data_IF_897848451197
#
_entry.id   IF_897848451197
#
_cell.length_a   1.000
_cell.length_b   1.000
_cell.length_c   1.000
_cell.angle_alpha   90.00
_cell.angle_beta   90.00
_cell.angle_gamma   90.00
#
_symmetry.space_group_name_H-M   'P 1'
#
loop_
_entity.id
_entity.type
_entity.pdbx_description
1 polymer ?
#
# COMPACT_ATOMS: atom_id res chain seq x y z
N UNK A 1 17.71 39.81 52.03
CA UNK A 1 18.28 40.22 50.63
C UNK A 1 18.36 38.75 50.25
N UNK A 2 17.47 37.93 49.52
CA UNK A 2 17.58 36.68 49.37
C UNK A 2 17.33 36.72 47.58
N UNK A 3 18.28 36.30 47.27
CA UNK A 3 18.77 36.07 45.60
C UNK A 3 18.20 34.82 45.35
N UNK A 4 17.33 34.33 44.32
CA UNK A 4 16.69 33.29 43.87
C UNK A 4 17.18 33.22 42.73
N UNK A 5 18.14 32.04 42.12
CA UNK A 5 18.96 31.43 41.45
C UNK A 5 17.52 30.96 40.56
N UNK A 6 17.19 31.54 39.16
CA UNK A 6 16.27 30.94 38.21
C UNK A 6 17.03 29.39 37.48
N UNK A 7 16.73 28.33 37.58
CA UNK A 7 17.21 27.37 36.70
C UNK A 7 16.24 27.24 35.66
N UNK A 8 17.35 27.69 34.65
CA UNK A 8 16.34 27.39 33.05
C UNK A 8 16.73 25.90 32.89
N UNK A 9 15.97 25.47 32.34
CA UNK A 9 15.13 24.03 31.85
C UNK A 9 16.19 24.12 30.80
N UNK A 10 17.19 22.70 31.11
CA UNK A 10 17.69 21.99 30.00
C UNK A 10 17.14 21.81 28.51
N UNK A 11 17.34 22.10 27.55
CA UNK A 11 16.94 22.18 26.70
C UNK A 11 17.15 20.63 26.22
N UNK A 12 16.61 19.39 26.17
CA UNK A 12 17.01 18.35 25.83
C UNK A 12 17.34 18.15 24.23
N UNK A 13 18.43 18.82 23.71
CA UNK A 13 18.77 18.51 22.30
C UNK A 13 18.56 17.00 21.74
N UNK A 14 18.05 15.99 21.19
CA UNK A 14 17.57 15.20 20.46
C UNK A 14 18.28 15.12 19.56
N UNK A 15 19.19 14.74 19.86
CA UNK A 15 20.23 14.18 18.19
C UNK A 15 20.00 13.27 17.29
N UNK A 16 19.72 13.64 15.91
CA UNK A 16 18.79 13.46 15.33
C UNK A 16 19.31 11.93 14.86
N UNK A 17 20.74 11.24 14.94
CA UNK A 17 21.78 10.72 15.22
C UNK A 17 21.37 9.13 15.66
N UNK A 18 20.22 9.05 16.22
CA UNK A 18 20.40 7.95 17.08
C UNK A 18 18.47 7.44 16.02
N UNK A 19 18.20 7.71 15.36
CA UNK A 19 16.93 6.93 14.72
C UNK A 19 17.84 5.66 13.25
N UNK A 20 17.35 4.28 14.20
CA UNK A 20 17.39 3.59 13.15
C UNK A 20 16.87 3.84 11.95
N UNK A 21 17.75 3.30 10.59
CA UNK A 21 17.48 3.12 9.36
C UNK A 21 15.82 2.93 9.49
N UNK A 22 15.36 2.29 10.48
CA UNK A 22 13.55 1.84 9.93
C UNK A 22 12.40 3.25 10.57
N UNK A 23 13.43 3.89 10.80
CA UNK A 23 12.55 4.82 12.17
C UNK A 23 12.48 6.14 10.95
N UNK A 24 14.10 6.02 10.27
CA UNK A 24 13.66 7.38 9.28
C UNK A 24 13.16 7.08 8.35
N UNK A 25 12.80 5.66 7.59
CA UNK A 25 11.90 4.82 6.55
C UNK A 25 10.38 5.13 7.43
N UNK A 26 9.71 4.99 8.22
CA UNK A 26 8.72 5.33 8.99
C UNK A 26 8.12 6.71 8.45
N UNK A 27 9.17 7.49 9.11
CA UNK A 27 9.26 9.10 9.28
C UNK A 27 8.80 9.85 6.84
N UNK A 28 9.76 9.13 7.00
CA UNK A 28 9.71 9.72 5.15
C UNK A 28 8.23 9.01 4.28
N UNK A 29 8.07 7.88 5.07
CA UNK A 29 6.70 7.26 4.34
C UNK A 29 5.22 8.37 4.86
N UNK A 30 5.25 8.36 6.16
CA UNK A 30 4.37 9.36 6.82
C UNK A 30 4.12 10.91 6.64
N UNK A 31 5.36 11.25 6.43
CA UNK A 31 5.41 12.45 6.21
C UNK A 31 5.29 12.21 4.57
N UNK A 32 5.42 11.95 3.80
CA UNK A 32 5.01 11.24 1.65
C UNK A 32 3.34 11.41 1.94
N UNK A 33 2.62 10.49 3.02
CA UNK A 33 1.37 10.24 2.96
C UNK A 33 0.35 11.69 3.43
N UNK A 34 1.36 12.41 4.70
CA UNK A 34 0.74 13.29 5.45
C UNK A 34 0.78 14.83 3.58
N UNK A 35 1.91 14.92 3.30
CA UNK A 35 2.22 15.68 2.64
C UNK A 35 0.81 16.06 0.94
N UNK A 36 0.64 14.52 0.70
CA UNK A 36 -0.70 14.23 -0.06
C UNK A 36 -1.96 14.28 0.02
N UNK A 37 -2.10 14.63 1.36
CA UNK A 37 -3.63 14.13 1.92
C UNK A 37 -4.23 15.58 1.81
N UNK A 38 -4.03 16.49 1.47
CA UNK A 38 -4.50 17.82 1.31
C UNK A 38 -4.75 18.02 -0.74
N UNK A 39 -4.20 17.51 -1.49
CA UNK A 39 -5.22 17.58 -2.63
C UNK A 39 -6.14 17.27 -3.16
N UNK A 40 -6.79 18.52 -3.69
CA UNK A 40 -7.97 18.22 -4.70
C UNK A 40 -8.79 17.01 -4.70
N UNK A 41 -9.55 16.42 -4.30
CA UNK A 41 -9.82 15.26 -4.86
C UNK A 41 -10.54 15.20 -6.27
N UNK A 42 -9.83 15.31 -7.28
CA UNK A 42 -10.40 14.59 -8.43
C UNK A 42 -10.29 13.09 -8.00
N UNK A 43 -11.16 12.28 -8.68
CA UNK A 43 -11.28 10.68 -8.25
C UNK A 43 -10.37 10.21 -9.11
N UNK A 44 -9.87 10.90 -10.37
CA UNK A 44 -8.49 10.45 -11.15
C UNK A 44 -8.61 8.89 -11.80
N UNK A 45 -7.65 7.73 -11.58
CA UNK A 45 -7.59 6.45 -11.83
C UNK A 45 -8.12 6.02 -11.08
N UNK A 46 -8.78 6.52 -9.54
CA UNK A 46 -9.78 5.70 -8.59
C UNK A 46 -10.93 5.00 -9.21
N UNK A 47 -11.45 6.35 -9.94
CA UNK A 47 -12.45 6.01 -10.77
C UNK A 47 -12.93 4.95 -11.32
N UNK A 48 -11.95 4.54 -12.24
CA UNK A 48 -11.71 3.49 -13.46
C UNK A 48 -11.61 2.25 -12.49
N UNK A 49 -10.58 2.14 -11.50
CA UNK A 49 -10.40 0.93 -10.48
C UNK A 49 -12.16 0.73 -9.73
N UNK A 50 -12.69 1.53 -9.23
CA UNK A 50 -13.97 1.16 -9.12
C UNK A 50 -14.90 0.42 -9.89
N UNK A 51 -15.01 0.74 -10.91
CA UNK A 51 -15.76 0.42 -12.07
C UNK A 51 -15.57 -0.47 -12.30
N UNK A 52 -14.29 -0.93 -12.71
CA UNK A 52 -13.41 -2.24 -13.00
C UNK A 52 -13.83 -3.34 -11.98
N UNK A 53 -13.55 -2.82 -10.75
CA UNK A 53 -14.15 -3.66 -9.42
C UNK A 53 -15.40 -4.36 -9.44
N UNK A 54 -16.37 -3.47 -9.75
CA UNK A 54 -17.53 -3.83 -9.83
C UNK A 54 -17.73 -5.09 -11.11
N UNK A 55 -16.91 -4.89 -12.09
CA UNK A 55 -16.86 -5.71 -13.33
C UNK A 55 -17.06 -6.60 -12.76
N UNK A 56 -15.59 -7.27 -12.45
CA UNK A 56 -14.36 -8.50 -11.95
C UNK A 56 -15.60 -8.75 -10.95
N UNK A 57 -16.64 -8.37 -10.06
CA UNK A 57 -17.62 -8.77 -9.48
C UNK A 57 -18.67 -9.26 -9.58
N UNK A 58 -19.18 -9.04 -10.79
CA UNK A 58 -20.21 -9.18 -11.69
C UNK A 58 -20.09 -10.65 -12.55
N UNK A 59 -18.78 -10.43 -13.53
CA UNK A 59 -18.29 -10.90 -14.24
C UNK A 59 -17.88 -12.64 -13.45
N UNK A 60 -17.00 -12.38 -12.57
CA UNK A 60 -16.96 -13.44 -11.30
C UNK A 60 -17.08 -14.42 -10.39
N UNK A 61 -19.22 -13.60 -10.16
CA UNK A 61 -19.74 -13.73 -9.35
C UNK A 61 -20.37 -15.67 -9.57
N UNK A 62 -20.13 -16.10 -9.92
CA UNK A 62 -19.92 -17.42 -10.06
C UNK A 62 -19.07 -18.56 -9.77
N UNK A 63 -18.97 -19.47 -9.66
CA UNK A 63 -18.26 -20.62 -9.61
C UNK A 63 -17.55 -20.94 -10.72
N UNK A 64 -16.54 -21.27 -10.78
CA UNK A 64 -15.79 -21.85 -11.97
C UNK A 64 -15.89 -20.86 -12.76
N UNK A 65 -15.86 -19.62 -12.48
CA UNK A 65 -15.53 -18.17 -13.49
C UNK A 65 -14.31 -18.44 -14.57
N UNK A 66 -13.35 -18.99 -14.11
CA UNK A 66 -12.08 -19.50 -14.50
C UNK A 66 -11.72 -20.30 -15.62
N UNK A 67 -13.30 -21.07 -15.59
CA UNK A 67 -13.06 -22.60 -16.52
C UNK A 67 -12.64 -23.97 -15.20
N UNK A 68 -11.87 -23.22 -14.30
CA UNK A 68 -10.84 -24.44 -13.73
C UNK A 68 -11.87 -24.68 -11.93
N UNK A 69 -12.52 -24.06 -11.82
CA UNK A 69 -12.92 -24.47 -10.47
C UNK A 69 -13.12 -23.34 -9.46
N UNK A 70 -12.59 -21.80 -9.84
CA UNK A 70 -12.30 -20.95 -9.18
C UNK A 70 -13.70 -20.51 -8.08
N UNK A 71 -13.36 -20.01 -6.90
CA UNK A 71 -14.40 -19.76 -5.64
C UNK A 71 -15.25 -18.25 -6.47
N UNK A 72 -16.35 -18.09 -6.16
CA UNK A 72 -16.48 -17.01 -7.37
C UNK A 72 -16.46 -15.77 -5.53
N UNK A 73 -16.17 -14.06 -6.90
CA UNK A 73 -15.59 -12.77 -5.77
C UNK A 73 -17.15 -12.54 -5.39
N UNK A 74 -16.78 -12.67 -4.42
CA UNK A 74 -18.25 -12.08 -3.30
C UNK A 74 -18.46 -10.99 -3.03
N UNK A 75 -19.51 -10.29 -3.17
CA UNK A 75 -19.65 -8.72 -2.90
C UNK A 75 -19.20 -8.49 -1.36
N UNK A 76 -18.85 -8.91 -0.70
CA UNK A 76 -17.85 -8.51 0.52
C UNK A 76 -16.52 -8.50 0.01
N UNK A 77 -15.86 -9.35 -0.69
CA UNK A 77 -14.48 -9.03 -1.72
C UNK A 77 -14.53 -7.84 -2.31
N UNK A 78 -15.50 -7.24 -3.16
CA UNK A 78 -15.84 -6.26 -3.89
C UNK A 78 -15.31 -5.32 -3.06
N UNK A 79 -16.56 -5.22 -1.54
CA UNK A 79 -16.58 -4.15 -0.70
C UNK A 79 -14.88 -3.59 -0.25
N UNK A 80 -14.44 -5.01 0.32
CA UNK A 80 -12.94 -4.54 0.85
C UNK A 80 -12.13 -3.71 -0.65
N UNK A 81 -12.39 -4.56 -1.75
CA UNK A 81 -11.25 -3.53 -2.38
C UNK A 81 -11.71 -2.24 -2.87
N UNK A 82 -13.08 -1.76 -3.01
CA UNK A 82 -13.10 -0.41 -3.16
C UNK A 82 -12.59 0.08 -1.61
N UNK A 83 -13.30 0.22 -0.80
CA UNK A 83 -12.44 0.64 0.91
C UNK A 83 -10.77 0.67 0.62
N UNK A 84 -10.49 -0.18 -0.07
CA UNK A 84 -8.71 -0.51 -0.36
C UNK A 84 -8.50 0.89 -1.38
N UNK A 85 -9.04 0.52 -2.50
CA UNK A 85 -9.03 2.04 -3.22
C UNK A 85 -9.39 2.88 -3.01
N UNK A 86 -9.96 3.24 -1.76
CA UNK A 86 -10.17 4.72 -1.25
C UNK A 86 -9.26 4.93 -0.32
N UNK A 87 -8.22 4.23 0.27
CA UNK A 87 -7.29 5.05 1.00
C UNK A 87 -6.03 5.26 0.15
N UNK A 88 -5.95 4.87 -0.79
CA UNK A 88 -4.40 4.92 -1.64
C UNK A 88 -4.21 6.02 -1.42
N UNK A 89 -2.97 6.54 -1.72
CA UNK A 89 -2.72 7.55 -2.33
C UNK A 89 -2.88 8.05 -3.95
N UNK A 90 -3.42 8.97 -4.47
CA UNK A 90 -3.48 9.28 -5.88
C UNK A 90 -2.10 9.42 -6.15
N UNK A 91 -0.83 10.02 -5.44
CA UNK A 91 0.28 9.85 -5.89
C UNK A 91 0.72 8.08 -6.14
N UNK A 92 0.06 7.27 -6.00
CA UNK A 92 0.64 6.11 -5.97
C UNK A 92 0.32 5.52 -7.37
N UNK A 93 1.14 5.11 -8.19
CA UNK A 93 0.70 4.52 -9.31
C UNK A 93 -0.73 3.24 -9.78
N UNK A 94 -1.49 3.81 -10.71
CA UNK A 94 -2.62 2.73 -9.81
C UNK A 94 -2.38 1.24 -10.44
N UNK A 95 -2.59 0.59 -9.56
CA UNK A 95 -2.56 -0.92 -9.46
C UNK A 95 -3.25 -1.43 -10.62
N UNK A 96 -3.01 -2.89 -11.25
CA UNK A 96 -3.79 -4.02 -11.79
C UNK A 96 -4.51 -4.41 -10.91
N UNK A 97 -6.19 -4.63 -10.74
CA UNK A 97 -6.68 -5.09 -10.90
C UNK A 97 -6.97 -6.62 -11.35
N UNK A 98 -6.35 -7.90 -10.41
CA UNK A 98 -6.84 -9.14 -10.66
C UNK A 98 -7.78 -9.69 -10.03
N UNK A 99 -8.40 -10.68 -11.02
CA UNK A 99 -9.46 -11.48 -10.16
C UNK A 99 -8.81 -13.20 -9.29
N UNK A 100 -8.63 -13.25 -8.24
CA UNK A 100 -8.18 -15.00 -7.60
C UNK A 100 -8.88 -15.76 -7.74
N UNK A 101 -8.70 -16.77 -8.32
CA UNK A 101 -8.94 -18.10 -7.85
C UNK A 101 -10.05 -18.53 -6.54
N UNK A 102 -9.24 -17.95 -5.49
CA UNK A 102 -9.17 -18.09 -4.24
C UNK A 102 -10.86 -16.90 -3.53
N UNK A 103 -11.35 -16.38 -4.44
CA UNK A 103 -12.48 -15.47 -4.19
C UNK A 103 -12.39 -13.89 -4.14
N UNK A 104 -11.19 -13.30 -4.29
CA UNK A 104 -10.93 -12.22 -3.83
C UNK A 104 -10.21 -11.39 -5.22
N UNK A 105 -10.27 -10.15 -5.10
CA UNK A 105 -9.54 -8.91 -5.83
C UNK A 105 -8.30 -8.75 -5.20
N UNK A 106 -6.70 -8.72 -6.42
CA UNK A 106 -5.71 -8.97 -5.68
C UNK A 106 -5.20 -7.58 -6.75
N UNK A 107 -4.70 -6.49 -5.30
CA UNK A 107 -3.88 -5.44 -5.83
C UNK A 107 -2.59 -5.60 -6.66
N UNK A 108 -2.00 -5.64 -7.92
CA UNK A 108 -0.50 -5.55 -8.70
C UNK A 108 -0.25 -4.24 -8.83
N UNK A 109 1.28 -4.54 -9.20
CA UNK A 109 2.28 -3.11 -9.58
C UNK A 109 3.46 -4.28 -10.29
N UNK A 110 3.80 -3.85 -11.05
CA UNK A 110 4.91 -4.85 -12.60
C UNK A 110 5.42 -3.26 -12.97
N UNK A 111 6.85 -3.29 -12.79
CA UNK A 111 7.37 -2.59 -12.94
C UNK A 111 8.59 -3.50 -14.39
N UNK A 112 8.65 -4.55 -14.37
CA UNK A 112 9.34 -5.75 -14.82
C UNK A 112 9.16 -6.43 -14.83
N UNK A 113 9.30 -7.98 -15.71
CA UNK A 113 9.40 -9.33 -15.42
C UNK A 113 10.15 -9.29 -14.04
N UNK A 114 10.45 -9.53 -13.33
CA UNK A 114 11.55 -9.64 -12.60
C UNK A 114 11.02 -8.59 -11.22
N UNK A 115 9.92 -7.41 -10.89
CA UNK A 115 9.97 -6.68 -9.91
C UNK A 115 8.21 -6.73 -9.78
N UNK A 116 7.63 -7.24 -9.48
CA UNK A 116 5.90 -7.18 -8.36
C UNK A 116 6.16 -7.53 -7.23
N UNK A 117 4.65 -6.13 -7.04
CA UNK A 117 3.98 -6.28 -5.75
C UNK A 117 2.49 -6.85 -5.85
N UNK A 118 2.36 -8.04 -5.07
CA UNK A 118 0.95 -7.85 -4.90
C UNK A 118 0.53 -7.74 -3.69
N UNK A 119 -0.85 -7.22 -3.74
CA UNK A 119 -1.61 -7.06 -2.34
C UNK A 119 -2.98 -7.92 -2.34
N UNK A 120 -3.32 -8.76 -1.52
CA UNK A 120 -4.37 -9.46 -1.43
C UNK A 120 -5.16 -9.26 -0.34
N UNK A 121 -6.58 -8.45 -0.14
CA UNK A 121 -7.46 -8.69 0.89
C UNK A 121 -8.01 -10.06 0.92
N UNK A 122 -7.85 -10.86 1.72
CA UNK A 122 -8.14 -12.29 2.02
C UNK A 122 -9.07 -12.77 3.31
N UNK A 123 -10.21 -12.97 3.01
CA UNK A 123 -11.33 -12.56 4.41
C UNK A 123 -10.55 -11.30 5.38
N UNK A 124 -10.02 -11.84 6.57
CA UNK A 124 -9.93 -10.64 7.28
C UNK A 124 -8.94 -10.06 7.53
N UNK A 125 -7.63 -10.71 6.14
CA UNK A 125 -6.23 -10.15 6.40
C UNK A 125 -5.66 -9.38 5.07
N UNK A 126 -4.67 -8.34 5.25
CA UNK A 126 -4.08 -8.43 3.70
C UNK A 126 -2.70 -8.97 3.74
N UNK A 127 -2.50 -9.64 2.45
CA UNK A 127 -1.52 -10.91 2.63
C UNK A 127 -0.92 -9.87 1.53
N UNK A 128 0.24 -9.98 1.15
CA UNK A 128 1.19 -9.25 0.36
C UNK A 128 2.69 -9.78 0.25
N UNK A 129 3.03 -10.43 -1.42
CA UNK A 129 4.30 -10.39 -1.34
C UNK A 129 4.62 -9.75 -2.40
N UNK A 130 6.03 -9.38 -2.40
CA UNK A 130 6.98 -8.38 -3.12
C UNK A 130 8.43 -8.93 -3.87
N UNK A 131 8.18 -9.21 -4.96
CA UNK A 131 10.23 -9.14 -5.27
C UNK A 131 10.39 -7.89 -5.87
N UNK A 132 11.28 -7.28 -5.20
CA UNK A 132 11.92 -5.72 -5.51
C UNK A 132 13.36 -5.83 -6.40
N UNK A 133 14.02 -7.10 -6.55
CA UNK A 133 15.07 -7.10 -6.72
C UNK A 133 15.63 -8.67 -7.03
N UNK A 134 16.52 -9.25 -7.75
CA UNK A 134 16.53 -10.90 -7.96
C UNK A 134 16.91 -11.43 -6.96
N UNK A 135 16.89 -11.15 -5.86
CA UNK A 135 16.83 -11.86 -4.22
C UNK A 135 16.36 -11.45 -3.41
N UNK A 136 15.85 -9.67 -3.48
CA UNK A 136 14.79 -9.77 -2.14
C UNK A 136 13.57 -9.26 -2.40
N UNK A 137 12.69 -10.88 -1.70
CA UNK A 137 11.53 -11.37 -1.73
C UNK A 137 10.69 -10.87 -0.34
N UNK A 138 9.84 -9.95 -0.45
CA UNK A 138 9.18 -9.95 0.80
C UNK A 138 7.61 -10.14 0.67
N UNK A 139 7.49 -10.90 1.83
CA UNK A 139 6.32 -11.40 2.25
C UNK A 139 5.48 -11.04 3.64
N UNK A 140 4.23 -10.51 3.94
CA UNK A 140 3.82 -10.29 5.37
C UNK A 140 2.11 -10.55 5.13
N UNK A 141 1.56 -10.60 6.29
CA UNK A 141 -0.20 -10.36 6.53
C UNK A 141 0.02 -9.26 7.64
N UNK A 142 -1.92 -8.57 7.40
CA UNK A 142 -1.97 -7.35 8.26
C UNK A 142 -3.63 -8.12 8.50
N UNK A 143 -4.20 -7.50 9.63
CA UNK A 143 -5.71 -7.34 9.83
C UNK A 143 -5.98 -6.53 8.93
N UNK A 144 -7.04 -6.38 8.10
CA UNK A 144 -7.50 -5.57 6.96
C UNK A 144 -8.48 -4.02 7.53
N UNK A 145 -8.82 -4.30 8.72
CA UNK A 145 -9.63 -3.29 9.31
C UNK A 145 -8.62 -2.17 9.60
N UNK A 146 -7.52 -2.09 9.44
CA UNK A 146 -6.43 -1.14 9.72
C UNK A 146 -6.16 -0.68 8.53
N UNK A 147 -6.87 -0.94 7.33
CA UNK A 147 -6.25 -0.41 6.21
C UNK A 147 -4.98 -0.94 5.63
N UNK A 148 -4.20 0.17 4.92
CA UNK A 148 -3.10 -0.26 4.31
C UNK A 148 -1.94 -0.81 5.31
N UNK A 149 -1.34 -1.79 5.70
CA UNK A 149 -0.74 -1.77 6.80
C UNK A 149 1.35 -1.14 6.04
N UNK A 150 1.56 -0.52 7.34
CA UNK A 150 2.70 0.57 6.83
C UNK A 150 4.09 -0.27 6.40
N UNK A 151 4.07 -1.97 6.53
CA UNK A 151 4.68 -2.22 6.04
C UNK A 151 4.63 -2.40 4.34
N UNK A 152 3.27 -2.81 3.83
CA UNK A 152 3.05 -2.35 2.26
C UNK A 152 3.00 -1.37 2.28
N UNK A 153 2.94 -0.08 2.46
CA UNK A 153 3.32 1.20 1.88
C UNK A 153 4.71 1.81 1.98
N UNK A 154 5.89 1.28 2.83
CA UNK A 154 7.28 1.53 2.42
C UNK A 154 7.72 -0.08 1.15
N UNK A 155 6.78 -0.83 1.07
CA UNK A 155 7.44 -1.95 -0.23
C UNK A 155 7.03 -0.83 -1.42
N UNK A 156 5.88 -0.40 -1.16
CA UNK A 156 5.41 0.21 -2.44
C UNK A 156 6.45 1.42 -2.53
N UNK A 157 6.48 2.05 -1.41
CA UNK A 157 7.57 3.58 -1.45
C UNK A 157 8.82 2.86 -2.33
N UNK A 158 9.48 1.64 -1.76
CA UNK A 158 10.99 1.16 -2.15
C UNK A 158 10.31 0.87 -3.99
N UNK A 159 9.62 0.23 -4.10
CA UNK A 159 9.46 -0.13 -5.79
C UNK A 159 9.32 0.53 -6.88
N UNK A 160 8.93 1.90 -6.19
CA UNK A 160 8.44 3.33 -7.25
C UNK A 160 9.70 4.33 -6.75
N UNK A 161 10.62 3.89 -6.06
CA UNK A 161 11.87 4.97 -5.53
C UNK A 161 13.01 4.21 -6.37
N UNK A 162 12.70 2.89 -6.68
CA UNK A 162 14.12 2.46 -7.77
C UNK A 162 13.97 2.28 -8.94
N UNK A 163 12.82 2.02 -9.15
CA UNK A 163 12.49 2.42 -10.52
C UNK A 163 12.90 4.14 -11.17
N UNK A 164 13.00 5.20 -10.49
CA UNK A 164 13.04 6.43 -11.07
C UNK A 164 15.02 6.28 -11.29
N UNK A 165 15.33 5.62 -10.73
CA UNK A 165 17.13 5.84 -11.01
C UNK A 165 17.85 5.18 -11.99
N UNK A 166 16.76 4.68 -12.94
CA UNK A 166 16.94 4.06 -14.86
C UNK A 166 17.36 5.62 -15.26
N UNK A 167 18.67 6.54 -15.38
CA UNK A 167 18.40 7.05 -16.46
C UNK A 167 19.04 6.54 -17.73
N UNK A 168 18.37 6.55 -18.71
CA UNK A 168 18.61 5.97 -20.25
C UNK A 168 20.29 6.94 -20.28
N UNK A 169 21.25 6.38 -20.39
CA UNK A 169 22.24 6.39 -21.19
C UNK A 169 22.47 6.98 -22.74
#
# INVERSE_FOLDING_TARGET
>A
MSHALGRTPDRIRTSDSALSKESVRIRQVLEWTKSHQNEPVSLGWKRELYDLAMEIGNECAESGWDGYGAAPITREAVVWTLHLISQLSELIQPPNLVPSPGGYISFEWHDSERRVVSVSPKANLLVWAAVLADDDTQYGKSPIRKGWPLGVLNILYEFFSSSRSVTPR
#
